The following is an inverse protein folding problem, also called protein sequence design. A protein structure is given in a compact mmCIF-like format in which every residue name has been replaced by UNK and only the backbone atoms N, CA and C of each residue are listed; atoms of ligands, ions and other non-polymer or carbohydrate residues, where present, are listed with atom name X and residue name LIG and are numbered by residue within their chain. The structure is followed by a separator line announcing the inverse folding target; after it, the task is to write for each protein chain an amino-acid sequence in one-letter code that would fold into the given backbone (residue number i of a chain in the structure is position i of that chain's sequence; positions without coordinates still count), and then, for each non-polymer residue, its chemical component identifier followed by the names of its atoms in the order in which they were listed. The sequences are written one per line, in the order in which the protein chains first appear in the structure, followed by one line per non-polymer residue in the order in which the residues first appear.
data_IF_863183072215
#
_entry.id   IF_863183072215
#
_cell.length_a   1.000
_cell.length_b   1.000
_cell.length_c   1.000
_cell.angle_alpha   90.00
_cell.angle_beta   90.00
_cell.angle_gamma   90.00
#
_symmetry.space_group_name_H-M   'P 1'
#
loop_
_entity.id
_entity.type
_entity.pdbx_description
1 polymer ?
#
# COMPACT_ATOMS: atom_id res chain seq x y z
N UNK A 1 18.68 -18.34 0.06
CA UNK A 1 17.47 -17.33 0.50
C UNK A 1 17.71 -15.84 0.38
N UNK A 2 17.03 -15.13 -0.46
CA UNK A 2 17.35 -13.34 -0.69
C UNK A 2 16.17 -13.11 0.23
N UNK A 3 16.73 -11.96 0.58
CA UNK A 3 16.31 -10.87 1.79
C UNK A 3 14.94 -10.13 1.11
N UNK A 4 13.72 -11.18 1.23
CA UNK A 4 12.32 -10.38 1.15
C UNK A 4 12.18 -9.29 1.53
N UNK A 5 13.15 -8.31 2.01
CA UNK A 5 12.67 -7.18 3.15
C UNK A 5 11.96 -6.28 2.81
N UNK A 6 11.20 -5.97 1.58
CA UNK A 6 10.07 -5.61 0.77
C UNK A 6 8.91 -6.19 1.17
N UNK A 7 8.54 -7.60 0.67
CA UNK A 7 7.40 -8.16 1.10
C UNK A 7 7.40 -8.68 2.70
N UNK A 8 8.36 -8.32 3.46
CA UNK A 8 8.12 -8.35 4.93
C UNK A 8 7.90 -7.43 5.41
N UNK A 9 8.11 -6.05 5.30
CA UNK A 9 7.77 -4.52 5.69
C UNK A 9 6.30 -4.19 5.13
N UNK A 10 5.76 -4.65 3.71
CA UNK A 10 5.07 -4.60 3.27
C UNK A 10 3.97 -5.32 4.34
N UNK A 11 3.95 -6.55 4.77
CA UNK A 11 3.32 -7.97 5.52
C UNK A 11 3.02 -6.87 6.96
N UNK A 12 4.34 -6.27 7.48
CA UNK A 12 4.07 -5.54 8.63
C UNK A 12 3.11 -4.67 8.88
N UNK A 13 3.49 -3.39 7.80
CA UNK A 13 2.54 -2.61 7.92
C UNK A 13 0.90 -2.68 8.25
N UNK A 14 0.61 -3.47 6.70
CA UNK A 14 -0.58 -4.22 6.20
C UNK A 14 -1.03 -4.84 7.56
N UNK A 15 -0.40 -5.62 8.82
CA UNK A 15 -0.87 -6.25 9.73
C UNK A 15 -1.33 -5.33 10.66
N UNK A 16 -0.36 -4.40 11.20
CA UNK A 16 -0.55 -3.13 12.27
C UNK A 16 -1.53 -2.24 11.42
N UNK A 17 -1.87 -1.92 10.61
CA UNK A 17 -2.89 -0.85 9.65
C UNK A 17 -4.48 -1.56 10.00
N UNK A 18 -4.24 -2.98 9.75
CA UNK A 18 -5.94 -3.76 9.45
C UNK A 18 -6.63 -3.45 10.40
N UNK A 19 -6.03 -3.83 12.04
CA UNK A 19 -6.99 -3.35 12.99
C UNK A 19 -7.68 -2.00 13.18
N UNK A 20 -7.18 -1.08 12.45
CA UNK A 20 -7.38 0.63 12.64
C UNK A 20 -8.55 0.53 11.32
N UNK A 21 -8.02 -0.13 9.91
CA UNK A 21 -9.16 0.09 8.85
C UNK A 21 -9.92 -0.52 9.16
N UNK A 22 -10.45 -1.70 9.73
CA UNK A 22 -11.50 -2.59 10.23
C UNK A 22 -12.73 -1.53 11.39
N UNK A 23 -11.85 -0.98 11.75
CA UNK A 23 -12.80 0.11 12.59
C UNK A 23 -13.51 1.29 11.73
N UNK A 24 -12.51 1.57 10.53
CA UNK A 24 -13.01 2.11 9.52
C UNK A 24 -14.35 1.66 8.76
N UNK A 25 -14.99 0.18 8.74
CA UNK A 25 -15.32 -0.02 7.71
C UNK A 25 -14.45 -0.94 6.50
N UNK A 26 -13.45 -0.29 6.33
CA UNK A 26 -12.24 -0.96 5.38
C UNK A 26 -11.40 -2.33 5.67
N UNK A 27 -12.04 -3.09 4.94
CA UNK A 27 -11.55 -4.33 4.83
C UNK A 27 -10.26 -4.42 3.79
N UNK A 28 -9.14 -4.83 4.53
CA UNK A 28 -7.83 -4.96 3.11
C UNK A 28 -7.93 -6.33 3.58
N UNK A 29 -7.46 -6.64 2.23
CA UNK A 29 -7.39 -8.16 1.22
C UNK A 29 -6.14 -7.76 0.35
N UNK A 30 -5.27 -8.91 0.79
CA UNK A 30 -3.66 -8.58 -0.30
C UNK A 30 -3.90 -9.99 -0.67
N UNK A 31 -4.89 -10.41 -0.96
CA UNK A 31 -4.74 -12.07 -1.47
C UNK A 31 -3.81 -12.50 -2.82
N UNK A 32 -2.87 -12.95 -2.89
CA UNK A 32 -2.09 -12.95 -4.26
C UNK A 32 -0.96 -12.52 -4.53
N UNK A 33 -0.67 -11.24 -3.72
CA UNK A 33 0.62 -10.30 -3.21
C UNK A 33 1.93 -10.88 -3.49
N UNK A 34 1.97 -12.02 -2.54
CA UNK A 34 3.09 -12.47 -2.18
C UNK A 34 4.17 -13.09 -3.77
N UNK A 35 2.42 -13.85 -4.08
CA UNK A 35 2.58 -14.72 -5.26
C UNK A 35 2.83 -13.63 -6.58
N UNK A 36 2.17 -12.59 -6.57
CA UNK A 36 2.66 -11.53 -7.57
C UNK A 36 3.71 -11.17 -7.65
N UNK A 37 4.87 -10.92 -6.42
CA UNK A 37 6.24 -10.33 -6.44
C UNK A 37 6.80 -11.66 -6.77
N UNK A 38 6.76 -12.77 -6.51
CA UNK A 38 6.94 -13.78 -6.95
C UNK A 38 7.38 -13.97 -8.18
N UNK A 39 6.23 -13.86 -8.87
CA UNK A 39 6.25 -13.82 -10.47
C UNK A 39 6.94 -12.98 -10.88
N UNK A 40 6.98 -12.04 -10.66
CA UNK A 40 7.78 -10.35 -10.83
C UNK A 40 9.19 -10.90 -10.91
N UNK A 41 9.39 -11.91 -9.99
CA UNK A 41 11.02 -11.76 -9.71
C UNK A 41 11.66 -12.92 -10.08
N UNK A 42 10.96 -14.39 -10.61
CA UNK A 42 10.80 -15.29 -11.57
C UNK A 42 10.45 -14.71 -12.84
N UNK A 43 10.75 -13.99 -13.72
CA UNK A 43 10.53 -13.11 -14.87
C UNK A 43 11.57 -13.73 -15.77
N UNK A 44 11.55 -14.96 -16.25
CA UNK A 44 12.74 -15.56 -16.96
C UNK A 44 12.07 -15.26 -18.39
N UNK A 45 13.05 -15.39 -19.66
CA UNK A 45 12.67 -14.75 -21.03
C UNK A 45 11.57 -16.05 -21.55
N UNK A 46 11.34 -16.91 -21.39
CA UNK A 46 11.34 -18.58 -22.07
C UNK A 46 9.44 -18.27 -22.66
N UNK A 47 8.82 -17.51 -22.12
CA UNK A 47 7.31 -17.95 -22.69
C UNK A 47 6.94 -16.34 -22.72
N UNK A 48 6.10 -15.79 -24.32
CA UNK A 48 5.39 -14.52 -24.35
C UNK A 48 4.08 -14.67 -23.72
N UNK A 49 3.22 -15.66 -23.64
CA UNK A 49 1.85 -15.62 -23.17
C UNK A 49 1.94 -15.11 -21.99
N UNK A 50 3.01 -15.97 -21.01
CA UNK A 50 3.37 -15.76 -19.31
C UNK A 50 4.01 -14.00 -18.81
N UNK A 51 4.60 -13.63 -19.88
CA UNK A 51 5.29 -12.24 -19.82
C UNK A 51 3.86 -11.05 -19.87
N UNK A 52 3.23 -11.42 -21.05
CA UNK A 52 2.08 -10.78 -21.46
C UNK A 52 1.25 -10.90 -20.05
N UNK A 53 0.81 -11.91 -19.83
CA UNK A 53 -0.27 -12.02 -18.73
C UNK A 53 0.31 -11.52 -17.40
N UNK A 54 1.79 -11.77 -17.11
CA UNK A 54 2.15 -10.72 -16.19
C UNK A 54 2.41 -9.05 -16.05
N UNK A 55 2.47 -9.08 -17.19
CA UNK A 55 2.29 -7.39 -17.34
C UNK A 55 1.25 -6.68 -17.16
N UNK A 56 0.17 -7.58 -17.20
CA UNK A 56 -1.56 -7.19 -17.22
C UNK A 56 -1.31 -7.38 -15.79
N UNK A 57 -1.33 -8.04 -14.72
CA UNK A 57 -1.16 -8.28 -13.62
C UNK A 57 -0.73 -7.25 -12.49
N UNK A 58 0.60 -6.82 -13.18
CA UNK A 58 1.81 -5.86 -12.89
C UNK A 58 0.62 -4.73 -12.53
N UNK A 59 0.44 -4.39 -13.89
CA UNK A 59 -0.87 -3.05 -14.28
C UNK A 59 -1.93 -3.18 -13.27
N UNK A 60 -2.77 -4.12 -13.23
CA UNK A 60 -3.80 -4.17 -12.44
C UNK A 60 -3.61 -3.78 -11.06
N UNK A 61 -2.32 -4.87 -10.32
CA UNK A 61 -2.06 -4.48 -9.07
C UNK A 61 -1.72 -2.73 -8.99
N UNK A 62 -0.35 -2.10 -9.84
CA UNK A 62 -0.70 -1.16 -9.97
C UNK A 62 -2.00 0.11 -9.87
N UNK A 63 -2.95 -0.03 -9.95
CA UNK A 63 -3.82 0.55 -10.33
C UNK A 63 -4.82 0.02 -8.78
N UNK A 64 -5.03 -1.12 -8.56
CA UNK A 64 -5.71 -1.47 -6.86
C UNK A 64 -5.04 -0.73 -5.85
N UNK A 65 -3.54 -0.79 -6.25
CA UNK A 65 -2.45 0.35 -4.95
C UNK A 65 -3.04 1.65 -5.10
N UNK A 66 -2.96 2.43 -6.76
CA UNK A 66 -3.53 3.70 -6.47
C UNK A 66 -4.70 4.15 -5.98
N UNK A 67 -5.97 3.01 -6.27
CA UNK A 67 -7.07 3.54 -5.75
C UNK A 67 -7.29 3.29 -4.55
N UNK A 68 -6.42 2.44 -3.51
CA UNK A 68 -6.12 2.22 -1.90
C UNK A 68 -5.64 3.49 -1.25
N UNK A 69 -4.42 3.71 -1.78
CA UNK A 69 -3.90 5.16 -1.96
C UNK A 69 -4.81 6.37 -1.47
N UNK A 70 -5.80 6.44 -2.67
CA UNK A 70 -6.77 7.36 -2.63
C UNK A 70 -7.54 7.74 -1.71
N UNK A 71 -8.08 6.73 -0.96
CA UNK A 71 -9.01 5.88 -0.35
C UNK A 71 -8.67 6.27 1.25
N UNK A 72 -7.05 5.81 1.98
CA UNK A 72 -6.33 5.83 2.53
C UNK A 72 -5.76 7.65 2.70
N UNK A 73 -5.70 8.27 1.70
CA UNK A 73 -5.47 9.66 1.76
C UNK A 73 -6.67 10.54 2.37
N UNK A 74 -7.90 10.16 1.69
CA UNK A 74 -9.25 10.71 2.34
C UNK A 74 -9.28 10.73 3.77
N UNK A 75 -8.79 9.25 4.30
CA UNK A 75 -9.03 8.89 5.63
C UNK A 75 -8.00 9.42 6.31
N UNK A 76 -7.30 9.97 5.96
CA UNK A 76 -5.82 10.41 6.84
C UNK A 76 -6.56 12.05 6.83
N UNK A 77 -7.04 12.76 5.78
CA UNK A 77 -7.52 14.26 6.24
C UNK A 77 -8.44 14.49 7.24
N UNK A 78 -9.49 13.20 7.40
CA UNK A 78 -10.38 12.93 7.55
C UNK A 78 -9.72 12.48 9.24
N UNK A 79 -9.05 11.95 9.59
CA UNK A 79 -8.22 11.88 11.05
C UNK A 79 -7.64 13.14 11.33
N UNK A 80 -6.31 13.82 10.42
CA UNK A 80 -6.27 15.13 10.96
C UNK A 80 -7.05 16.38 11.50
N UNK A 81 -8.49 16.11 10.47
CA UNK A 81 -9.52 17.44 10.57
C UNK A 81 -10.05 17.27 12.47
N UNK A 82 -10.36 15.95 12.89
CA UNK A 82 -10.58 14.99 14.01
C UNK A 82 -9.73 15.50 15.26
N UNK A 83 -8.14 15.19 14.69
CA UNK A 83 -7.06 15.58 15.45
C UNK A 83 -7.13 17.44 16.20
N UNK A 84 -7.38 17.72 14.55
CA UNK A 84 -7.43 19.31 15.76
C UNK A 84 -8.46 19.94 16.17
N UNK A 85 -9.44 19.51 15.57
CA UNK A 85 -11.12 19.76 16.62
C UNK A 85 -10.20 19.10 18.24
N UNK A 86 -10.44 18.28 18.32
CA UNK A 86 -9.46 17.06 19.85
C UNK A 86 -8.37 18.34 20.57
N UNK A 87 -7.64 18.93 19.67
CA UNK A 87 -6.52 20.00 20.34
C UNK A 87 -7.43 20.87 20.49
N UNK A 88 -8.05 21.74 20.22
CA UNK A 88 -8.30 22.65 20.08
C UNK A 88 -9.38 22.36 21.86
N UNK A 89 -11.08 21.30 21.61
CA UNK A 89 -10.82 21.43 22.96
C UNK A 89 -10.47 20.95 24.47
N UNK A 90 -9.47 20.18 24.15
CA UNK A 90 -8.71 20.10 25.36
C UNK A 90 -7.85 20.96 25.70
N UNK A 91 -7.32 22.16 24.92
CA UNK A 91 -6.73 23.18 25.57
C UNK A 91 -8.19 23.86 26.05
N UNK A 92 -9.09 24.34 25.86
CA UNK A 92 -10.37 24.58 26.99
C UNK A 92 -10.56 24.22 28.24
N UNK A 93 -10.48 22.50 28.15
CA UNK A 93 -11.02 21.89 29.03
C UNK A 93 -10.01 21.04 29.72
N UNK A 94 -8.68 20.92 29.52
CA UNK A 94 -7.57 20.88 30.64
C UNK A 94 -7.90 18.71 30.87
N UNK A 95 -8.90 18.27 29.82
CA UNK A 95 -9.07 16.92 30.60
C UNK A 95 -7.71 15.82 30.24
N UNK A 96 -7.62 15.23 31.10
CA UNK A 96 -6.39 14.34 30.80
C UNK A 96 -6.90 13.12 30.48
N UNK A 97 -7.63 12.32 30.09
CA UNK A 97 -8.38 11.71 29.23
C UNK A 97 -7.73 11.87 27.97
N UNK A 98 -8.07 13.09 27.66
CA UNK A 98 -8.39 13.88 25.97
C UNK A 98 -7.00 13.24 25.50
N UNK A 99 -5.72 14.06 26.42
CA UNK A 99 -4.74 13.60 25.79
C UNK A 99 -3.63 12.05 25.50
N UNK A 100 -4.50 11.64 26.05
CA UNK A 100 -4.28 10.07 25.37
C UNK A 100 -4.78 9.40 24.30
N UNK A 101 -5.94 10.31 23.68
CA UNK A 101 -6.81 10.00 22.73
C UNK A 101 -6.06 10.81 21.37
N UNK A 102 -5.91 11.90 21.58
CA UNK A 102 -4.92 12.50 20.94
C UNK A 102 -3.40 11.79 20.48
N UNK A 103 -2.66 11.63 21.37
CA UNK A 103 -1.48 10.94 21.20
C UNK A 103 -1.72 9.37 20.47
N UNK A 104 -2.92 8.84 20.97
CA UNK A 104 -3.21 7.52 19.96
C UNK A 104 -3.16 7.62 18.36
N UNK A 105 -4.41 8.93 18.33
CA UNK A 105 -4.81 9.36 16.94
C UNK A 105 -3.69 10.02 15.93
N UNK A 106 -2.18 10.31 16.76
CA UNK A 106 -1.44 11.12 15.93
C UNK A 106 -0.49 9.68 15.46
N UNK A 107 -0.09 9.02 16.42
CA UNK A 107 0.45 7.99 16.11
C UNK A 107 -0.39 6.82 14.59
N UNK A 108 -1.86 6.25 14.88
CA UNK A 108 -2.60 6.03 14.23
C UNK A 108 -1.99 6.68 12.46
N UNK A 109 -2.52 8.16 12.23
CA UNK A 109 -1.95 9.25 11.42
C UNK A 109 -0.30 9.10 10.76
N UNK A 110 0.29 8.81 11.85
CA UNK A 110 1.75 8.39 11.13
C UNK A 110 1.85 7.56 10.62
N UNK A 111 1.34 6.29 11.00
CA UNK A 111 1.28 5.04 10.41
C UNK A 111 0.54 5.01 9.59
N UNK A 112 -0.40 5.68 9.41
CA UNK A 112 -1.39 5.36 8.06
C UNK A 112 -0.43 6.32 7.10
N UNK A 113 -0.04 7.02 7.28
CA UNK A 113 0.81 8.20 6.16
C UNK A 113 2.44 6.98 5.76
N UNK A 114 2.80 6.41 6.59
CA UNK A 114 3.86 5.29 6.12
C UNK A 114 3.58 4.56 5.37
N UNK A 115 2.16 3.93 5.21
CA UNK A 115 1.75 2.95 4.71
C UNK A 115 1.55 3.71 3.37
N UNK A 116 0.55 5.12 3.33
CA UNK A 116 0.64 5.37 2.20
C UNK A 116 1.64 5.72 0.98
N UNK A 117 2.56 6.25 1.79
CA UNK A 117 3.91 6.43 1.08
C UNK A 117 5.04 4.44 0.75
N UNK A 118 4.44 3.65 1.21
CA UNK A 118 4.42 1.78 1.33
C UNK A 118 3.69 2.04 -0.42
N UNK A 119 2.59 2.04 -0.22
CA UNK A 119 1.64 1.83 -1.33
C UNK A 119 2.06 2.71 -2.74
N UNK A 120 2.75 3.61 -2.55
CA UNK A 120 3.06 4.66 -3.93
C UNK A 120 4.52 3.93 -4.15
N UNK A 121 5.44 3.50 -3.32
CA UNK A 121 6.64 2.59 -3.53
C UNK A 121 6.30 1.25 -4.26
N UNK A 122 5.43 0.59 -3.85
CA UNK A 122 4.54 -0.88 -4.34
C UNK A 122 4.32 -0.56 -5.96
N UNK A 123 3.42 0.95 -6.26
CA UNK A 123 2.58 0.89 -7.07
C UNK A 123 3.97 1.44 -8.50
N UNK A 124 4.65 2.04 -7.94
CA UNK A 124 5.74 2.63 -8.68
C UNK A 124 6.68 1.07 -9.59
N UNK A 125 6.82 0.06 -8.32
CA UNK A 125 7.26 -1.05 -8.97
C UNK A 125 6.78 -2.15 -9.97
N UNK A 126 5.19 -1.92 -9.49
CA UNK A 126 4.76 -2.34 -10.31
C UNK A 126 4.68 -2.01 -11.87
N UNK A 127 4.18 -0.74 -11.72
CA UNK A 127 4.43 -0.06 -12.89
C UNK A 127 5.97 -0.17 -13.64
N UNK A 128 6.93 -0.31 -13.02
CA UNK A 128 8.54 -0.38 -13.81
C UNK A 128 8.38 -2.23 -13.95
N UNK A 129 7.45 -3.36 -13.52
CA UNK A 129 7.38 -4.67 -13.79
C UNK A 129 7.04 -4.58 -15.01
N UNK A 130 5.50 -3.96 -15.30
CA UNK A 130 4.61 -3.48 -16.17
C UNK A 130 5.44 -3.25 -17.70
N UNK A 131 6.32 -2.48 -16.92
CA UNK A 131 7.38 -1.90 -18.35
C UNK A 131 7.84 -2.76 -19.06
N UNK A 132 8.76 -3.51 -18.04
CA UNK A 132 9.96 -4.11 -18.45
C UNK A 132 9.48 -5.82 -18.86
N UNK A 133 8.01 -6.41 -18.55
CA UNK A 133 7.42 -7.07 -19.00
C UNK A 133 6.86 -7.12 -20.56
N UNK A 134 6.21 -5.76 -20.96
CA UNK A 134 6.13 -4.80 -22.48
C UNK A 134 7.30 -4.62 -23.63
N UNK A 135 8.49 -4.61 -22.49
CA UNK A 135 9.42 -4.70 -23.49
C UNK A 135 10.14 -6.07 -23.85
N UNK A 136 10.30 -6.99 -22.58
CA UNK A 136 10.72 -8.38 -23.16
C UNK A 136 9.10 -8.93 -23.75
N UNK A 137 7.91 -8.49 -24.03
CA UNK A 137 6.93 -9.05 -24.97
C UNK A 137 7.27 -8.70 -26.76
N UNK A 138 7.45 -7.55 -26.58
CA UNK A 138 8.13 -6.89 -27.90
C UNK A 138 9.15 -7.50 -28.46
N UNK A 139 10.33 -7.79 -27.47
CA UNK A 139 11.79 -8.49 -28.15
C UNK A 139 11.27 -9.56 -28.98
N UNK A 140 10.81 -10.62 -28.05
CA UNK A 140 10.33 -12.09 -28.62
C UNK A 140 8.80 -12.27 -29.94
N UNK A 141 7.95 -10.82 -29.76
CA UNK A 141 7.61 -10.72 -31.03
C UNK A 141 8.00 -10.53 -32.35
N UNK A 142 9.10 -9.87 -32.31
CA UNK A 142 9.93 -9.13 -33.67
C UNK A 142 10.74 -9.98 -33.58
N UNK A 143 11.28 -11.36 -33.34
CA UNK A 143 12.46 -11.70 -33.43
C UNK A 143 11.37 -13.18 -34.02
#
# INVERSE_FOLDING_TARGET
MRNDVRGQEFRRLTRLLAPVLKQEGIPLSFRGYEEMVWRCEQMIEHHVADVYELARDCLHWAHYLSELKTLLCVLCETWQERLSFWQVRCSETQERTSISLIRELKKQIDLLKTYIDLLDAERVYFLQMHFLCMQAFRKTILL
#
